data_IF_934024969120
#
_entry.id   IF_934024969120
#
_cell.length_a   1.000
_cell.length_b   1.000
_cell.length_c   1.000
_cell.angle_alpha   90.00
_cell.angle_beta   90.00
_cell.angle_gamma   90.00
#
_symmetry.space_group_name_H-M   'P 1'
#
loop_
_entity.id
_entity.type
_entity.pdbx_description
1 polymer ?
#
# COMPACT_ATOMS: atom_id res chain seq x y z
N UNK A 1 -0.72 -5.71 10.55
CA UNK A 1 -0.38 -4.54 9.97
C UNK A 1 -0.02 -4.56 8.93
N UNK A 2 1.33 -5.72 8.61
CA UNK A 2 1.83 -5.78 7.25
C UNK A 2 1.05 -6.76 6.28
N UNK A 3 -0.20 -7.34 6.69
CA UNK A 3 -1.82 -7.84 5.79
C UNK A 3 -2.20 -6.75 4.83
N UNK A 4 -2.38 -5.65 5.95
CA UNK A 4 -3.51 -4.61 5.70
C UNK A 4 -2.18 -3.59 4.24
N UNK A 5 -0.80 -3.97 4.40
CA UNK A 5 0.19 -3.12 3.55
C UNK A 5 -0.12 -3.94 2.30
N UNK A 6 0.17 -5.45 2.48
CA UNK A 6 0.00 -6.31 1.24
C UNK A 6 -1.21 -5.98 0.64
N UNK A 7 -2.41 -5.79 1.02
CA UNK A 7 -3.66 -5.27 0.54
C UNK A 7 -3.77 -4.12 0.16
N UNK A 8 -3.10 -3.12 0.38
CA UNK A 8 -2.86 -2.11 -0.02
C UNK A 8 -3.36 -0.87 -1.16
N UNK A 9 -2.87 -2.20 -2.62
CA UNK A 9 -3.46 -1.57 -3.39
C UNK A 9 -5.33 -1.60 -3.42
N UNK A 10 -5.55 -3.19 -3.29
CA UNK A 10 -7.36 -2.87 -2.78
C UNK A 10 -7.50 -2.15 -1.92
N UNK A 11 -7.11 -2.04 -0.78
CA UNK A 11 -7.91 -0.98 -0.13
C UNK A 11 -8.10 0.26 -0.38
N UNK A 12 -6.70 0.95 -1.16
CA UNK A 12 -6.68 1.97 -1.83
C UNK A 12 -8.41 2.26 -2.87
N UNK A 13 -7.90 1.06 -3.79
CA UNK A 13 -9.00 0.97 -4.88
C UNK A 13 -10.36 1.00 -4.12
N UNK A 14 -10.65 0.98 -2.92
CA UNK A 14 -12.15 0.57 -2.14
C UNK A 14 -12.28 1.96 -2.15
N UNK A 15 -10.69 2.52 -1.11
CA UNK A 15 -11.78 4.09 -1.46
C UNK A 15 -11.96 4.76 -2.20
N UNK A 16 -11.06 5.17 -2.71
CA UNK A 16 -11.22 5.48 -4.44
C UNK A 16 -13.14 5.52 -4.87
N UNK A 17 -13.45 3.97 -4.64
CA UNK A 17 -14.73 3.58 -5.34
C UNK A 17 -15.55 4.18 -4.07
N UNK A 18 -15.09 4.38 -2.92
CA UNK A 18 -16.21 4.45 -1.68
C UNK A 18 -16.07 6.29 -1.78
N UNK A 19 -15.29 7.29 -2.36
CA UNK A 19 -14.98 9.16 -2.42
C UNK A 19 -15.91 8.96 -3.64
N UNK A 20 -15.24 8.29 -4.91
CA UNK A 20 -16.27 8.32 -6.28
C UNK A 20 -17.99 8.14 -5.95
N UNK A 21 -18.43 7.11 -5.04
CA UNK A 21 -20.04 7.13 -4.82
C UNK A 21 -20.43 8.18 -4.05
N UNK A 22 -19.51 8.65 -2.83
CA UNK A 22 -19.69 9.29 -2.16
C UNK A 22 -20.38 11.13 -2.74
N UNK A 23 -19.57 11.40 -3.62
CA UNK A 23 -19.40 12.87 -4.48
C UNK A 23 -20.22 12.07 -5.65
N UNK A 24 -21.18 11.57 -6.00
CA UNK A 24 -21.63 11.56 -7.44
C UNK A 24 -21.27 11.01 -8.79
N UNK A 25 -19.37 10.82 -8.52
CA UNK A 25 -18.71 10.77 -9.42
C UNK A 25 -18.98 9.43 -10.09
N UNK A 26 -19.89 8.43 -9.71
CA UNK A 26 -19.31 7.17 -9.57
C UNK A 26 -18.78 6.60 -10.41
N UNK A 27 -18.88 5.43 -11.23
CA UNK A 27 -18.06 4.61 -12.01
C UNK A 27 -17.44 5.35 -13.22
N UNK A 28 -17.79 6.75 -13.74
CA UNK A 28 -16.56 6.85 -14.38
C UNK A 28 -15.63 8.15 -14.15
N UNK A 29 -16.17 8.46 -12.54
CA UNK A 29 -14.33 9.22 -11.90
C UNK A 29 -13.46 8.36 -11.83
N UNK A 30 -14.06 7.18 -11.29
CA UNK A 30 -12.84 5.65 -11.19
C UNK A 30 -12.32 5.61 -12.56
N UNK A 31 -12.82 5.51 -13.77
CA UNK A 31 -12.54 5.15 -15.00
C UNK A 31 -11.65 6.23 -15.32
N UNK A 32 -11.84 7.56 -15.19
CA UNK A 32 -10.88 8.64 -15.53
C UNK A 32 -9.80 8.60 -14.30
N UNK A 33 -9.75 7.94 -13.68
CA UNK A 33 -8.90 7.60 -12.65
C UNK A 33 -8.44 9.09 -11.86
N UNK A 34 -9.85 10.11 -11.27
CA UNK A 34 -9.76 10.97 -10.86
C UNK A 34 -9.02 10.97 -9.17
N UNK A 35 -8.91 9.76 -8.96
CA UNK A 35 -8.71 9.76 -7.20
C UNK A 35 -7.34 8.38 -6.91
N UNK A 36 -6.19 8.44 -7.99
CA UNK A 36 -5.43 7.49 -7.77
C UNK A 36 -4.77 8.20 -6.77
N UNK A 37 -4.41 9.34 -6.62
CA UNK A 37 -3.80 10.03 -5.33
C UNK A 37 -4.54 9.20 -3.88
N UNK A 38 -5.17 8.94 -3.84
CA UNK A 38 -5.94 8.75 -2.32
C UNK A 38 -5.04 6.86 -2.08
N UNK A 39 -5.14 5.76 -3.08
CA UNK A 39 -4.37 4.96 -3.40
C UNK A 39 -3.09 4.95 -2.81
N UNK A 40 -2.12 6.05 -3.26
CA UNK A 40 -0.60 6.59 -3.15
C UNK A 40 -0.56 6.86 -2.40
N UNK A 41 -1.43 8.05 -1.41
CA UNK A 41 -1.23 8.08 -0.24
C UNK A 41 -1.84 7.37 1.26
N UNK A 42 -2.89 5.99 1.50
CA UNK A 42 -2.88 5.32 1.93
C UNK A 42 -2.10 4.68 2.02
N UNK A 43 -1.25 3.97 0.77
CA UNK A 43 -0.44 2.67 0.90
C UNK A 43 1.13 3.47 1.68
N UNK A 44 1.61 4.85 1.46
CA UNK A 44 2.27 5.41 1.91
C UNK A 44 2.36 5.80 3.32
N UNK A 45 1.10 6.27 3.82
CA UNK A 45 0.59 6.31 5.12
C UNK A 45 0.66 5.27 5.66
N UNK A 46 0.01 4.02 5.30
CA UNK A 46 0.31 2.69 5.95
C UNK A 46 2.14 1.89 5.79
N UNK A 47 2.65 2.73 5.10
CA UNK A 47 4.21 1.89 5.14
C UNK A 47 4.83 2.35 6.14
N UNK A 48 4.59 4.01 6.61
CA UNK A 48 5.02 5.12 7.56
C UNK A 48 4.88 4.52 8.69
N UNK A 49 3.60 4.45 8.90
CA UNK A 49 2.82 3.13 10.41
C UNK A 49 3.74 2.21 10.86
N UNK A 50 3.75 1.15 9.79
CA UNK A 50 4.44 -0.13 9.67
C UNK A 50 5.73 0.41 9.96
N UNK A 51 6.46 1.26 9.24
CA UNK A 51 8.42 1.76 9.90
C UNK A 51 8.16 2.08 11.56
N UNK A 52 7.62 3.46 11.90
CA UNK A 52 7.28 3.69 13.18
C UNK A 52 6.99 2.25 13.87
N UNK A 53 6.08 1.82 13.85
CA UNK A 53 6.19 0.55 14.65
C UNK A 53 7.10 -0.34 14.75
N UNK A 54 8.13 -0.82 14.13
CA UNK A 54 9.79 -1.22 13.53
C UNK A 54 10.52 -0.37 14.33
N UNK A 55 10.24 0.84 14.24
CA UNK A 55 10.94 1.47 14.84
C UNK A 55 10.77 1.43 16.01
N UNK A 56 9.54 1.54 16.70
CA UNK A 56 9.34 1.38 18.40
C UNK A 56 9.58 -0.29 18.92
N UNK A 57 9.64 -1.47 18.01
CA UNK A 57 10.19 -2.18 18.29
C UNK A 57 11.49 -2.98 18.24
N UNK A 58 12.62 -1.58 17.99
CA UNK A 58 13.85 -1.37 17.92
C UNK A 58 14.48 -1.94 16.71
N UNK A 59 13.98 -2.11 15.94
CA UNK A 59 13.97 -2.13 14.22
C UNK A 59 15.15 -1.22 13.82
N UNK A 60 16.39 -0.85 13.22
CA UNK A 60 17.12 -0.38 12.63
C UNK A 60 16.11 0.33 11.47
N UNK A 61 15.46 1.08 11.23
CA UNK A 61 14.79 1.38 10.09
C UNK A 61 15.52 2.41 8.91
N UNK A 62 17.20 2.84 9.47
CA UNK A 62 17.43 4.28 8.70
C UNK A 62 17.80 3.65 7.22
N UNK A 63 18.01 2.07 6.67
CA UNK A 63 17.63 2.08 5.49
C UNK A 63 16.43 1.83 4.91
N UNK A 64 15.50 2.01 5.46
CA UNK A 64 13.75 2.34 4.24
C UNK A 64 13.34 3.39 4.67
N UNK A 65 14.19 4.47 4.68
CA UNK A 65 13.25 6.09 5.20
C UNK A 65 12.74 6.45 3.37
N UNK A 66 13.77 5.92 2.36
CA UNK A 66 13.44 6.50 1.16
C UNK A 66 12.60 5.63 0.43
N UNK A 67 12.15 3.91 1.04
CA UNK A 67 11.90 2.99 0.37
C UNK A 67 10.15 2.97 0.82
N UNK A 68 9.80 3.94 1.89
CA UNK A 68 8.22 4.10 2.25
C UNK A 68 6.99 4.06 1.67
N UNK A 69 7.75 5.00 0.06
CA UNK A 69 7.02 5.91 -0.79
C UNK A 69 7.54 4.68 -1.25
N UNK A 70 7.89 3.87 -1.83
CA UNK A 70 7.57 2.66 -3.31
C UNK A 70 7.31 1.00 -2.53
N UNK A 71 5.98 1.34 -2.00
CA UNK A 71 5.44 0.03 -1.11
C UNK A 71 6.12 -1.65 -1.18
N UNK A 72 6.36 -1.79 -2.87
CA UNK A 72 7.06 -3.31 -3.05
C UNK A 72 9.06 -3.38 -2.64
N UNK A 73 9.00 -2.24 -2.93
CA UNK A 73 10.83 -2.18 -2.41
C UNK A 73 10.44 -1.91 -0.92
N UNK A 74 10.05 -1.41 -0.03
CA UNK A 74 9.65 -1.63 1.13
C UNK A 74 9.40 -2.65 1.66
N UNK A 75 8.03 -3.13 1.18
CA UNK A 75 7.83 -4.72 1.52
C UNK A 75 8.47 -5.83 0.96
N UNK A 76 9.39 -6.11 0.08
CA UNK A 76 10.31 -6.75 0.29
C UNK A 76 11.58 -6.92 1.12
N UNK A 77 12.36 -5.41 0.95
CA UNK A 77 13.63 -5.19 2.11
C UNK A 77 13.03 -5.55 3.57
N UNK A 78 11.77 -5.11 4.00
CA UNK A 78 11.22 -5.33 5.35
C UNK A 78 11.23 -7.04 5.81
N UNK A 79 10.91 -8.11 4.66
CA UNK A 79 10.69 -9.47 4.70
C UNK A 79 11.66 -9.82 4.55
N UNK A 80 13.20 -9.30 3.88
CA UNK A 80 14.74 -9.72 4.04
C UNK A 80 15.30 -9.48 5.29
N UNK A 81 14.95 -8.05 6.00
CA UNK A 81 15.62 -7.72 7.11
C UNK A 81 15.18 -8.59 8.35
N UNK A 82 13.74 -8.96 8.44
CA UNK A 82 12.92 -9.67 9.39
C UNK A 82 13.02 -11.33 9.31
N UNK A 83 13.66 -11.68 7.97
CA UNK A 83 13.81 -12.96 8.39
C UNK A 83 12.43 -13.65 7.86
N UNK A 84 11.41 -12.71 7.37
CA UNK A 84 10.26 -12.97 6.69
C UNK A 84 9.95 -13.65 5.35
N UNK A 85 8.71 -14.84 4.99
CA UNK A 85 8.41 -14.76 3.74
C UNK A 85 8.21 -13.73 2.75
N UNK A 86 8.51 -13.98 1.51
CA UNK A 86 7.97 -12.65 0.86
C UNK A 86 6.48 -13.46 0.54
N UNK A 87 5.87 -13.87 1.21
CA UNK A 87 4.35 -13.76 0.68
C UNK A 87 3.25 -12.52 0.97
N UNK A 88 3.97 -11.32 1.42
CA UNK A 88 2.94 -10.35 1.72
C UNK A 88 4.15 -9.03 0.53
N UNK A 89 4.66 -9.54 0.10
CA UNK A 89 5.31 -8.62 -1.24
C UNK A 89 4.38 -9.22 -2.53
N UNK A 90 4.29 -10.76 -2.50
CA UNK A 90 3.65 -11.43 -3.70
C UNK A 90 2.19 -10.59 -3.82
N UNK A 91 1.71 -11.12 -2.45
CA UNK A 91 0.35 -10.44 -2.54
C UNK A 91 0.18 -8.85 -2.49
N UNK A 92 0.98 -8.61 -2.44
CA UNK A 92 0.87 -6.63 -2.67
C UNK A 92 0.79 -6.50 -4.73
N UNK A 93 1.92 -7.69 -4.74
CA UNK A 93 1.89 -7.86 -6.66
C UNK A 93 0.95 -8.30 -7.14
N UNK A 94 0.01 -8.74 -6.26
CA UNK A 94 -0.87 -10.02 -7.03
C UNK A 94 -2.61 -9.17 -6.87
N UNK A 95 -2.49 -8.04 -5.70
CA UNK A 95 -3.16 -7.26 -5.38
C UNK A 95 -3.46 -5.47 -6.50
N UNK A 96 -1.89 -5.40 -6.56
CA UNK A 96 -1.60 -4.69 -7.85
C UNK A 96 -2.18 -4.93 -9.03
N UNK A 97 -1.96 -5.76 -9.60
CA UNK A 97 -2.04 -6.64 -11.12
C UNK A 97 -3.72 -6.70 -11.27
N UNK A 98 -4.45 -7.19 -9.61
CA UNK A 98 -5.75 -7.25 -9.80
C UNK A 98 -6.21 -5.81 -10.15
N UNK A 99 -5.96 -4.84 -9.21
CA UNK A 99 -6.29 -2.92 -9.59
C UNK A 99 -6.09 -2.67 -10.98
N UNK A 100 -4.78 -3.22 -11.73
CA UNK A 100 -4.70 -3.17 -13.10
C UNK A 100 -5.82 -3.22 -14.17
N UNK A 101 -6.37 -4.61 -13.90
CA UNK A 101 -7.60 -5.60 -14.30
C UNK A 101 -9.07 -4.91 -14.31
N UNK A 102 -9.37 -4.65 -13.45
CA UNK A 102 -10.13 -3.96 -12.71
C UNK A 102 -10.24 -2.86 -13.21
#
# INVERSE_FOLDING_TARGET
>A
MVWLLAFGPLLGYLLEAFVAGATGGGQRALSEGHYWYLTVILNVALSLFDEKRLKKAGHDTRRFKGWVFIVPVYLYQRAKMLNQNLAYFIVWIGSFALTLLV
#
